data_IF_283011622614
#
_entry.id   IF_283011622614
#
_cell.length_a   1.000
_cell.length_b   1.000
_cell.length_c   1.000
_cell.angle_alpha   90.00
_cell.angle_beta   90.00
_cell.angle_gamma   90.00
#
_symmetry.space_group_name_H-M   'P 1'
#
loop_
_entity.id
_entity.type
_entity.pdbx_description
1 polymer ?
#
# COMPACT_ATOMS: atom_id res chain seq x y z
N UNK A 1 9.06 21.73 -4.76
CA UNK A 1 9.02 20.75 -3.77
C UNK A 1 9.97 20.28 -3.48
N UNK A 2 10.33 20.95 -1.72
CA UNK A 2 11.55 20.53 -0.92
C UNK A 2 10.79 19.50 -0.18
N UNK A 3 11.99 18.23 0.46
CA UNK A 3 11.59 17.66 1.50
C UNK A 3 12.86 16.91 2.13
N UNK A 4 12.87 17.06 3.50
CA UNK A 4 13.71 15.90 3.92
C UNK A 4 13.25 14.93 4.32
N UNK A 5 14.12 14.29 4.12
CA UNK A 5 13.96 12.23 5.02
C UNK A 5 15.10 11.64 5.75
N UNK A 6 14.23 11.17 6.58
CA UNK A 6 14.87 10.62 7.37
C UNK A 6 14.41 9.13 8.14
N UNK A 7 15.40 8.69 7.76
CA UNK A 7 15.32 6.94 7.98
C UNK A 7 15.77 6.93 9.07
N UNK A 8 15.49 5.79 10.40
CA UNK A 8 15.54 5.06 11.34
C UNK A 8 15.51 3.71 11.63
N UNK A 9 16.42 3.01 12.02
CA UNK A 9 16.19 1.09 11.62
C UNK A 9 17.09 0.67 13.32
N UNK A 10 16.14 -0.05 13.84
CA UNK A 10 16.87 -0.67 14.93
C UNK A 10 16.06 -1.87 14.61
N UNK A 11 17.33 -2.87 15.21
CA UNK A 11 17.48 -4.34 15.40
C UNK A 11 17.45 -4.42 17.43
N UNK A 12 16.06 -5.66 17.63
CA UNK A 12 16.86 -5.88 18.69
C UNK A 12 16.65 -4.85 19.88
N UNK A 13 15.19 -3.85 19.45
CA UNK A 13 15.07 -2.73 20.59
C UNK A 13 14.12 -3.20 21.66
N UNK A 14 13.14 -3.80 21.55
CA UNK A 14 12.09 -4.59 22.56
C UNK A 14 12.26 -5.60 22.84
N UNK A 15 12.55 -6.64 22.17
CA UNK A 15 12.57 -8.52 22.20
C UNK A 15 13.79 -8.60 21.38
N UNK A 16 14.50 -9.61 21.60
CA UNK A 16 15.37 -10.58 20.55
C UNK A 16 14.35 -10.86 18.94
N UNK A 17 15.01 -10.64 17.94
CA UNK A 17 14.62 -10.78 16.50
C UNK A 17 13.91 -9.86 16.07
N UNK A 18 13.74 -8.97 17.46
CA UNK A 18 12.46 -7.64 16.37
C UNK A 18 13.43 -6.75 15.40
N UNK A 19 12.78 -5.87 14.56
CA UNK A 19 12.77 -4.99 13.24
C UNK A 19 11.67 -3.94 13.73
N UNK A 20 12.66 -2.67 14.65
CA UNK A 20 11.53 -1.52 14.22
C UNK A 20 12.42 -0.63 13.09
N UNK A 21 11.58 -0.26 12.19
CA UNK A 21 12.28 0.95 10.90
C UNK A 21 10.79 1.98 11.14
N UNK A 22 11.78 3.64 10.88
CA UNK A 22 10.63 4.64 10.94
C UNK A 22 11.36 5.45 9.61
N UNK A 23 10.75 5.56 8.79
CA UNK A 23 11.24 6.14 7.70
C UNK A 23 9.86 7.79 7.54
N UNK A 24 10.62 8.80 7.77
CA UNK A 24 9.78 10.20 7.54
C UNK A 24 10.10 11.08 6.26
N UNK A 25 9.07 11.49 5.80
CA UNK A 25 9.34 12.51 4.66
C UNK A 25 8.75 14.01 5.46
N UNK A 26 9.70 15.06 5.63
CA UNK A 26 9.45 16.44 6.00
C UNK A 26 9.04 17.28 4.94
N UNK A 27 7.99 17.79 4.72
CA UNK A 27 7.74 19.06 3.36
C UNK A 27 6.61 19.15 3.15
N UNK A 28 6.58 19.36 2.19
CA UNK A 28 4.89 20.06 1.00
C UNK A 28 3.81 18.54 1.05
N UNK A 29 4.70 17.13 1.10
CA UNK A 29 4.05 16.02 0.89
C UNK A 29 4.31 14.70 2.32
N UNK A 30 4.10 15.76 3.38
CA UNK A 30 4.28 14.99 4.66
C UNK A 30 3.97 13.02 4.93
N UNK A 31 4.45 12.46 4.94
CA UNK A 31 4.35 11.04 5.52
C UNK A 31 5.38 10.19 6.22
N UNK A 32 4.93 9.52 6.74
CA UNK A 32 5.61 8.58 7.88
C UNK A 32 5.56 7.14 7.18
N UNK A 33 6.21 5.85 7.36
CA UNK A 33 5.82 4.53 7.54
C UNK A 33 6.83 3.93 8.79
N UNK A 34 6.17 3.61 9.46
CA UNK A 34 6.39 3.09 10.88
C UNK A 34 6.61 1.31 10.51
N UNK A 35 7.28 0.62 10.75
CA UNK A 35 7.29 -0.96 11.21
C UNK A 35 7.99 -1.36 12.50
N UNK A 36 6.91 -2.34 12.78
CA UNK A 36 7.79 -3.00 14.05
C UNK A 36 7.46 -4.23 13.23
N UNK A 37 8.12 -5.47 13.79
CA UNK A 37 8.66 -6.31 13.31
C UNK A 37 9.40 -7.67 14.13
N UNK A 38 8.44 -8.80 14.49
CA UNK A 38 8.77 -9.77 15.53
C UNK A 38 9.62 -10.88 14.54
N UNK A 39 10.59 -10.91 14.36
CA UNK A 39 10.84 -12.55 13.39
C UNK A 39 10.96 -13.84 14.11
N UNK A 40 9.82 -14.85 14.30
CA UNK A 40 10.46 -16.37 14.95
C UNK A 40 10.42 -17.04 13.21
N UNK A 41 10.78 -16.51 12.29
CA UNK A 41 11.29 -17.76 11.27
C UNK A 41 10.26 -18.33 10.93
N UNK A 42 10.42 -20.13 10.63
CA UNK A 42 9.04 -20.69 10.45
C UNK A 42 7.84 -20.48 11.78
N UNK A 43 8.44 -20.23 12.56
CA UNK A 43 6.96 -19.97 13.38
C UNK A 43 6.33 -18.56 13.09
N UNK A 44 5.37 -18.45 13.88
CA UNK A 44 4.49 -17.45 13.87
C UNK A 44 5.19 -16.18 14.06
N UNK A 45 5.52 -15.04 12.75
CA UNK A 45 6.09 -13.80 13.52
C UNK A 45 5.19 -12.90 13.43
N UNK A 46 4.78 -12.03 13.90
CA UNK A 46 3.89 -10.96 13.84
C UNK A 46 4.48 -9.09 13.80
N UNK A 47 3.73 -8.34 13.20
CA UNK A 47 3.90 -7.42 13.23
C UNK A 47 3.04 -6.02 13.04
N UNK A 48 3.82 -4.98 13.25
CA UNK A 48 3.42 -3.83 13.74
C UNK A 48 3.19 -2.74 12.14
N UNK A 49 2.23 -2.28 11.02
CA UNK A 49 2.79 -1.06 10.52
C UNK A 49 1.79 -0.05 10.76
N UNK A 50 1.97 1.18 10.77
CA UNK A 50 1.31 2.47 10.43
C UNK A 50 2.11 3.55 9.52
N UNK A 51 1.05 3.64 8.64
CA UNK A 51 1.77 4.67 7.54
C UNK A 51 0.85 5.91 7.10
N UNK A 52 0.99 7.15 7.05
CA UNK A 52 0.36 8.24 6.92
C UNK A 52 1.05 8.80 5.70
N UNK A 53 0.49 9.15 4.44
CA UNK A 53 0.68 9.75 3.22
C UNK A 53 -0.28 10.91 3.01
N UNK A 54 -0.16 12.27 2.93
CA UNK A 54 -0.65 13.45 2.43
C UNK A 54 -0.07 13.72 1.20
N UNK A 55 -0.62 14.04 0.10
CA UNK A 55 -0.78 14.33 -1.21
C UNK A 55 -1.52 14.76 -2.09
N UNK A 56 -1.45 15.69 -2.94
CA UNK A 56 -2.17 16.32 -3.85
C UNK A 56 -2.06 15.71 -4.93
N UNK A 57 -3.09 15.49 -5.51
CA UNK A 57 -3.17 14.98 -6.82
C UNK A 57 -4.35 15.76 -7.91
N UNK A 58 -3.95 16.45 -8.94
CA UNK A 58 -4.26 16.68 -9.76
C UNK A 58 -5.74 15.28 -10.79
N UNK A 59 -6.50 15.79 -10.55
CA UNK A 59 -7.51 14.59 -11.21
C UNK A 59 -8.91 15.88 -12.42
N UNK A 60 -8.88 15.17 -13.54
CA UNK A 60 -9.40 15.48 -14.76
C UNK A 60 -10.87 14.59 -14.30
N UNK A 61 -11.67 16.07 -13.62
CA UNK A 61 -13.16 15.81 -13.51
C UNK A 61 -13.91 16.57 -14.77
N UNK A 62 -14.92 15.35 -15.12
CA UNK A 62 -16.10 15.81 -15.92
C UNK A 62 -16.97 16.10 -15.01
N UNK A 63 -17.44 17.19 -15.13
CA UNK A 63 -19.04 17.57 -14.22
C UNK A 63 -20.07 16.90 -15.68
N UNK A 64 -20.54 16.24 -14.60
CA UNK A 64 -21.98 15.66 -14.91
C UNK A 64 -23.24 16.87 -15.18
N UNK A 65 -22.80 18.21 -14.32
CA UNK A 65 -23.60 19.01 -13.95
C UNK A 65 -22.80 20.12 -13.64
N UNK A 66 -22.30 20.88 -14.82
CA UNK A 66 -21.29 22.15 -14.98
C UNK A 66 -22.24 23.46 -15.08
N UNK A 67 -22.64 24.15 -14.99
CA UNK A 67 -22.99 25.80 -15.54
C UNK A 67 -21.78 26.59 -15.61
N UNK A 68 -20.51 26.02 -15.56
CA UNK A 68 -19.59 26.44 -16.03
C UNK A 68 -18.10 25.76 -17.12
N UNK A 69 -17.78 25.27 -18.40
CA UNK A 69 -17.54 24.78 -19.21
C UNK A 69 -16.13 25.01 -18.94
N UNK A 70 -15.59 25.89 -17.89
CA UNK A 70 -14.48 26.36 -17.97
C UNK A 70 -13.72 25.05 -16.80
N UNK A 71 -14.27 24.31 -15.92
CA UNK A 71 -13.52 23.90 -14.96
C UNK A 71 -12.92 22.19 -15.36
N UNK A 72 -11.76 22.05 -16.18
CA UNK A 72 -11.50 21.09 -16.10
C UNK A 72 -10.24 20.57 -15.37
N UNK A 73 -9.71 20.58 -14.63
CA UNK A 73 -9.27 20.33 -13.47
C UNK A 73 -9.30 20.48 -12.09
N UNK A 74 -9.82 19.62 -11.23
CA UNK A 74 -9.97 19.94 -9.77
C UNK A 74 -8.67 19.43 -8.74
N UNK A 75 -7.85 20.16 -8.03
CA UNK A 75 -6.71 19.73 -6.97
C UNK A 75 -7.41 19.39 -6.20
N UNK A 76 -7.12 18.01 -5.74
CA UNK A 76 -7.62 17.11 -4.82
C UNK A 76 -6.55 17.03 -3.95
N UNK A 77 -6.44 17.20 -2.75
CA UNK A 77 -5.64 16.77 -1.09
C UNK A 77 -6.01 15.41 -0.72
N UNK A 78 -5.48 14.16 -0.66
CA UNK A 78 -5.49 13.57 0.32
C UNK A 78 -5.06 13.40 1.56
N UNK A 79 -5.70 12.96 2.20
CA UNK A 79 -4.95 12.38 3.41
C UNK A 79 -5.22 10.66 3.72
N UNK A 80 -4.30 9.98 4.20
CA UNK A 80 -4.21 8.29 3.73
C UNK A 80 -3.47 7.99 5.43
N UNK A 81 -4.78 7.35 6.25
CA UNK A 81 -3.58 6.84 7.27
C UNK A 81 -4.22 5.21 6.98
N UNK A 82 -3.22 4.60 7.32
CA UNK A 82 -3.29 2.80 7.62
C UNK A 82 -2.53 2.11 8.42
N UNK A 83 -3.29 1.92 9.68
CA UNK A 83 -2.71 0.69 10.40
C UNK A 83 -3.07 -0.62 10.18
N UNK A 84 -1.84 -0.92 10.60
CA UNK A 84 -2.04 -2.61 10.33
C UNK A 84 -1.43 -3.88 11.45
N UNK A 85 -2.31 -4.72 11.83
CA UNK A 85 -1.33 -6.08 12.66
C UNK A 85 -1.54 -7.02 12.07
N UNK A 86 -0.57 -7.49 11.74
CA UNK A 86 -0.31 -8.64 10.78
C UNK A 86 0.51 -10.29 11.27
N UNK A 87 0.23 -11.40 11.09
CA UNK A 87 0.41 -12.39 11.17
C UNK A 87 1.45 -13.71 10.04
N UNK A 88 2.77 -13.50 10.15
CA UNK A 88 3.36 -14.11 8.96
C UNK A 88 3.95 -15.18 9.49
N UNK A 89 4.38 -16.26 8.42
CA UNK A 89 5.19 -17.32 8.68
C UNK A 89 6.29 -17.46 7.23
N UNK A 90 7.44 -17.56 7.78
CA UNK A 90 8.49 -17.76 6.44
C UNK A 90 9.38 -19.03 6.44
N UNK A 91 9.50 -19.51 5.27
CA UNK A 91 10.53 -20.43 4.98
C UNK A 91 11.18 -20.17 3.71
N UNK A 92 12.30 -20.74 4.56
CA UNK A 92 14.17 -20.93 3.60
C UNK A 92 14.12 -19.20 3.01
N UNK A 93 13.47 -18.23 3.57
CA UNK A 93 13.24 -17.08 3.17
C UNK A 93 13.28 -16.25 1.85
N UNK A 94 12.47 -17.30 1.20
CA UNK A 94 12.11 -17.19 -0.26
C UNK A 94 10.47 -17.74 0.01
N UNK A 95 9.77 -18.15 0.81
CA UNK A 95 8.65 -18.21 1.10
C UNK A 95 8.00 -17.14 2.08
N UNK A 96 7.17 -16.53 2.03
CA UNK A 96 6.07 -15.78 3.30
C UNK A 96 4.99 -15.83 2.66
N UNK A 97 4.09 -16.35 3.85
CA UNK A 97 2.22 -16.72 3.92
C UNK A 97 2.19 -15.63 4.92
N UNK A 98 1.22 -14.38 5.12
CA UNK A 98 0.99 -13.64 6.18
C UNK A 98 -0.73 -13.08 6.15
N UNK A 99 -1.24 -12.54 6.91
CA UNK A 99 -2.64 -12.61 7.09
C UNK A 99 -2.51 -11.22 7.76
N UNK A 100 -3.77 -10.50 8.16
CA UNK A 100 -3.91 -9.26 9.10
C UNK A 100 -5.21 -8.68 9.06
N UNK A 101 -5.31 -7.74 10.27
CA UNK A 101 -5.84 -6.65 9.83
C UNK A 101 -6.04 -5.22 9.56
N UNK A 102 -6.61 -4.29 9.11
CA UNK A 102 -6.28 -3.26 8.68
C UNK A 102 -7.36 -1.96 8.82
N UNK A 103 -6.92 -0.90 9.79
CA UNK A 103 -7.39 0.13 9.60
C UNK A 103 -7.19 1.11 8.62
N UNK A 104 -7.63 1.63 7.82
CA UNK A 104 -7.67 2.62 6.78
C UNK A 104 -8.10 3.57 6.71
N UNK A 105 -8.07 5.27 7.08
CA UNK A 105 -8.79 6.48 6.96
C UNK A 105 -8.33 7.08 5.63
N UNK A 106 -9.28 7.21 4.98
CA UNK A 106 -9.32 8.23 3.90
C UNK A 106 -9.85 9.25 3.80
N UNK A 107 -8.95 10.60 3.78
CA UNK A 107 -9.49 11.69 3.28
C UNK A 107 -9.31 12.45 2.01
N UNK A 108 -10.46 13.04 1.36
CA UNK A 108 -10.69 13.66 0.15
C UNK A 108 -10.95 14.83 0.00
N UNK A 109 -10.47 16.16 0.17
CA UNK A 109 -10.82 17.50 -0.34
C UNK A 109 -10.51 18.39 -1.36
N UNK A 110 -11.24 19.30 -1.83
CA UNK A 110 -10.82 20.50 -2.24
C UNK A 110 -9.56 21.03 -2.42
N UNK A 111 -9.23 21.67 -2.86
CA UNK A 111 -7.92 22.40 -2.50
C UNK A 111 -8.94 23.84 -3.05
N UNK A 112 -9.35 24.12 -4.24
CA UNK A 112 -9.71 24.99 -5.05
C UNK A 112 -11.25 25.37 -5.54
N UNK A 113 -12.53 24.67 -4.59
CA UNK A 113 -13.55 25.27 -4.77
C UNK A 113 -14.04 25.77 -3.95
N UNK A 114 -13.60 27.13 -3.49
CA UNK A 114 -14.38 28.09 -2.48
C UNK A 114 -15.46 28.30 -2.70
N UNK A 115 -16.83 27.97 -2.64
CA UNK A 115 -17.95 28.03 -2.73
C UNK A 115 -18.15 29.03 -1.34
N UNK A 116 -18.06 29.82 -1.05
CA UNK A 116 -18.46 30.21 0.38
C UNK A 116 -17.67 30.25 1.52
N UNK A 117 -16.46 30.27 0.99
CA UNK A 117 -14.89 29.66 1.75
C UNK A 117 -15.16 28.12 2.30
N UNK A 118 -15.81 27.92 2.13
CA UNK A 118 -16.14 26.31 3.02
C UNK A 118 -15.03 25.19 1.96
N UNK A 119 -14.49 24.75 2.67
CA UNK A 119 -13.58 23.25 1.75
C UNK A 119 -14.80 22.13 1.13
N UNK A 120 -14.71 21.54 0.54
CA UNK A 120 -15.69 20.80 -0.16
C UNK A 120 -15.27 19.29 0.43
N UNK A 121 -15.43 18.64 1.24
CA UNK A 121 -15.39 16.99 1.37
C UNK A 121 -15.80 15.95 0.63
N UNK A 122 -14.93 15.34 -0.11
CA UNK A 122 -15.53 14.29 -1.13
C UNK A 122 -15.61 13.18 -0.72
N UNK A 123 -14.47 12.73 0.57
CA UNK A 123 -14.60 11.47 1.33
C UNK A 123 -14.28 11.58 2.99
N UNK A 124 -14.85 11.38 4.11
CA UNK A 124 -13.82 10.95 4.98
C UNK A 124 -14.37 9.55 5.67
N UNK A 125 -13.65 8.70 5.46
CA UNK A 125 -14.27 7.71 5.78
C UNK A 125 -12.71 6.80 6.43
N UNK A 126 -13.63 5.71 7.49
CA UNK A 126 -12.68 4.46 7.79
C UNK A 126 -12.94 3.41 7.28
N UNK A 127 -11.85 2.48 7.27
CA UNK A 127 -12.36 1.06 6.00
C UNK A 127 -11.59 0.38 7.06
N UNK A 128 -12.71 -0.75 7.47
CA UNK A 128 -11.92 -1.88 8.44
C UNK A 128 -11.77 -3.26 7.09
N UNK A 129 -10.47 -3.57 7.36
CA UNK A 129 -9.97 -4.45 6.19
C UNK A 129 -9.28 -5.86 6.84
N UNK A 130 -9.91 -6.92 6.50
CA UNK A 130 -9.03 -8.12 6.59
C UNK A 130 -8.20 -8.37 5.17
N UNK A 131 -6.55 -8.83 5.29
CA UNK A 131 -5.97 -8.73 4.07
C UNK A 131 -4.80 -9.75 4.47
N UNK A 132 -4.78 -10.75 3.58
CA UNK A 132 -3.93 -12.13 3.17
C UNK A 132 -2.98 -11.54 2.23
N UNK A 133 -1.70 -11.85 2.38
CA UNK A 133 -0.85 -12.06 1.22
C UNK A 133 0.44 -13.73 1.04
N UNK A 134 0.57 -13.35 -0.01
CA UNK A 134 1.37 -14.93 -0.27
C UNK A 134 2.81 -14.22 -0.87
N UNK A 135 4.10 -14.12 -0.73
CA UNK A 135 4.96 -14.24 -1.43
C UNK A 135 6.26 -14.99 -1.51
N UNK A 136 6.59 -15.81 -3.40
CA UNK A 136 7.13 -16.17 -3.01
C UNK A 136 8.65 -15.89 -3.82
N UNK A 137 9.69 -15.47 -3.94
CA UNK A 137 11.03 -15.60 -4.24
C UNK A 137 12.28 -16.23 -4.45
N UNK A 138 12.07 -17.12 -5.66
CA UNK A 138 13.20 -17.74 -5.53
C UNK A 138 14.38 -17.20 -6.47
N UNK A 139 13.99 -16.22 -7.15
CA UNK A 139 15.48 -15.71 -7.52
C UNK A 139 16.84 -15.81 -7.31
N UNK A 140 17.76 -15.95 -8.06
CA UNK A 140 19.17 -16.46 -8.15
C UNK A 140 19.58 -14.93 -7.33
N UNK A 141 19.19 -13.93 -8.21
CA UNK A 141 19.84 -12.04 -8.11
C UNK A 141 18.74 -11.70 -7.57
N UNK A 142 19.49 -9.72 -7.47
CA UNK A 142 18.11 -9.17 -6.82
C UNK A 142 18.37 -8.22 -7.99
N UNK A 143 19.45 -8.03 -9.18
CA UNK A 143 19.07 -7.32 -10.13
C UNK A 143 20.15 -8.50 -11.57
N UNK A 144 19.54 -8.41 -11.79
CA UNK A 144 19.66 -9.46 -13.54
C UNK A 144 19.67 -10.65 -13.41
N UNK A 145 18.70 -11.02 -12.83
CA UNK A 145 17.56 -12.48 -12.48
C UNK A 145 17.96 -13.23 -14.01
N UNK A 146 18.38 -14.58 -13.30
CA UNK A 146 18.83 -15.17 -14.39
C UNK A 146 17.87 -16.46 -14.43
N UNK A 147 17.69 -16.91 -13.28
CA UNK A 147 16.46 -17.89 -12.97
C UNK A 147 16.06 -17.98 -12.01
N UNK A 148 14.65 -18.66 -12.11
CA UNK A 148 13.96 -18.92 -10.22
C UNK A 148 12.53 -18.39 -11.06
N UNK A 149 11.59 -18.03 -9.81
CA UNK A 149 10.06 -17.79 -9.75
C UNK A 149 9.77 -16.51 -8.80
N UNK A 150 8.84 -15.81 -9.04
CA UNK A 150 8.53 -14.56 -8.37
C UNK A 150 6.58 -14.87 -8.18
N UNK A 151 6.51 -14.84 -7.03
CA UNK A 151 4.85 -14.26 -6.78
C UNK A 151 4.80 -13.84 -6.21
N UNK A 152 3.99 -12.43 -6.22
CA UNK A 152 3.77 -11.30 -4.65
C UNK A 152 2.50 -11.78 -5.35
N UNK A 153 1.04 -12.35 -4.05
CA UNK A 153 -0.39 -12.46 -4.18
C UNK A 153 -0.75 -11.46 -3.08
N UNK A 154 -1.65 -10.46 -3.18
CA UNK A 154 -2.06 -9.65 -2.06
C UNK A 154 -3.79 -9.94 -2.33
N UNK A 155 -4.55 -9.94 -0.86
CA UNK A 155 -5.92 -10.22 -1.10
C UNK A 155 -6.28 -9.21 0.35
N UNK A 156 -7.13 -8.21 0.24
CA UNK A 156 -7.60 -7.24 0.89
C UNK A 156 -9.30 -7.45 0.89
N UNK A 157 -10.45 -7.67 2.05
CA UNK A 157 -11.33 -7.85 1.95
C UNK A 157 -11.81 -6.54 2.68
N UNK A 158 -12.55 -5.67 2.30
CA UNK A 158 -13.01 -4.73 2.66
C UNK A 158 -14.58 -4.52 3.20
N UNK A 159 -14.53 -5.18 4.62
CA UNK A 159 -15.50 -5.82 5.44
C UNK A 159 -16.57 -5.06 5.75
N UNK A 160 -16.06 -3.72 6.52
CA UNK A 160 -16.72 -2.62 6.86
C UNK A 160 -16.05 -1.11 6.75
N UNK A 161 -17.01 0.05 7.06
CA UNK A 161 -16.86 1.45 6.42
C UNK A 161 -17.39 2.48 7.50
N UNK A 162 -16.88 3.35 7.70
CA UNK A 162 -17.63 4.07 8.55
C UNK A 162 -18.26 5.31 7.77
N UNK A 163 -18.24 5.15 6.36
CA UNK A 163 -19.38 5.21 5.11
C UNK A 163 -19.38 7.19 4.96
N UNK A 164 -18.76 7.91 4.82
CA UNK A 164 -19.05 9.44 4.79
C UNK A 164 -20.17 9.56 3.41
N UNK A 165 -20.43 8.94 2.96
CA UNK A 165 -21.73 8.91 1.72
C UNK A 165 -22.83 8.10 1.67
N UNK A 166 -23.10 7.23 2.73
CA UNK A 166 -23.90 6.37 3.34
C UNK A 166 -23.96 5.01 1.72
N UNK A 167 -23.02 4.99 1.07
CA UNK A 167 -23.00 4.32 0.33
C UNK A 167 -22.28 2.34 0.17
N UNK A 168 -21.45 2.24 1.31
CA UNK A 168 -20.54 1.60 1.42
C UNK A 168 -21.44 -0.19 1.41
N UNK A 169 -20.51 -0.76 0.17
CA UNK A 169 -21.06 -2.46 0.21
C UNK A 169 -19.74 -3.13 0.24
N UNK A 170 -19.61 -4.21 0.83
CA UNK A 170 -18.47 -4.89 1.11
C UNK A 170 -18.03 -5.46 -0.38
N UNK A 171 -16.29 -5.04 -0.37
CA UNK A 171 -16.14 -6.05 -1.46
C UNK A 171 -14.78 -6.17 -1.20
N UNK A 172 -13.89 -6.77 -2.43
CA UNK A 172 -12.50 -7.61 -2.10
C UNK A 172 -11.82 -6.78 -2.89
N UNK A 173 -10.47 -6.97 -2.51
CA UNK A 173 -9.07 -6.85 -3.90
C UNK A 173 -8.77 -7.90 -4.06
N UNK A 174 -8.16 -7.83 -5.51
CA UNK A 174 -6.89 -8.80 -5.11
C UNK A 174 -5.92 -8.41 -6.73
N UNK A 175 -4.54 -8.19 -5.81
CA UNK A 175 -3.80 -8.00 -6.78
C UNK A 175 -2.89 -8.66 -6.74
N UNK A 176 -2.02 -9.55 -8.18
CA UNK A 176 -0.95 -10.52 -7.94
C UNK A 176 0.29 -9.91 -8.74
N UNK A 177 1.72 -10.21 -8.73
CA UNK A 177 2.55 -10.13 -9.61
C UNK A 177 3.62 -11.40 -9.70
N UNK A 178 3.44 -12.24 -11.03
CA UNK A 178 4.16 -13.67 -11.20
C UNK A 178 5.04 -12.96 -12.12
N UNK A 179 6.34 -13.76 -11.86
CA UNK A 179 7.99 -13.39 -12.84
C UNK A 179 8.29 -14.78 -12.90
N UNK A 180 9.19 -14.94 -13.59
CA UNK A 180 9.83 -16.13 -14.23
C UNK A 180 10.75 -15.70 -15.25
N UNK A 181 12.56 -16.48 -14.88
CA UNK A 181 13.04 -16.09 -15.27
C UNK A 181 14.01 -17.64 -15.79
N UNK A 182 14.94 -17.55 -16.58
CA UNK A 182 15.28 -18.58 -17.16
C UNK A 182 16.62 -18.60 -18.01
N UNK A 183 17.44 -18.96 -17.99
CA UNK A 183 18.89 -18.90 -18.73
C UNK A 183 18.89 -20.18 -19.65
N UNK A 184 19.11 -19.97 -21.08
CA UNK A 184 19.44 -21.00 -22.24
C UNK A 184 21.02 -20.61 -22.52
N UNK A 185 21.31 -22.07 -22.60
CA UNK A 185 22.85 -21.92 -23.39
C UNK A 185 23.80 -21.14 -22.83
N UNK A 186 23.57 -20.79 -21.70
CA UNK A 186 24.41 -20.04 -20.24
C UNK A 186 24.50 -18.77 -20.84
N UNK A 187 24.12 -18.42 -22.02
CA UNK A 187 23.99 -16.81 -23.06
C UNK A 187 22.65 -16.53 -23.08
N UNK A 188 21.84 -16.79 -23.50
CA UNK A 188 20.33 -16.08 -23.53
C UNK A 188 19.70 -16.18 -21.85
N UNK A 189 19.38 -15.32 -21.38
CA UNK A 189 17.89 -14.91 -20.31
C UNK A 189 16.73 -14.64 -20.48
N UNK A 190 15.68 -15.24 -20.68
CA UNK A 190 14.69 -14.93 -20.56
C UNK A 190 13.98 -14.65 -19.45
N UNK A 191 13.20 -13.15 -19.36
CA UNK A 191 12.77 -12.75 -18.22
C UNK A 191 11.16 -12.27 -18.33
N UNK A 192 10.26 -12.66 -17.90
CA UNK A 192 8.79 -12.39 -17.91
C UNK A 192 8.36 -11.82 -16.28
N UNK A 193 7.78 -10.47 -16.63
CA UNK A 193 6.61 -10.67 -15.56
C UNK A 193 5.53 -9.90 -15.83
N UNK A 194 4.70 -10.59 -14.78
CA UNK A 194 2.63 -10.01 -14.80
C UNK A 194 2.86 -9.89 -14.13
N UNK A 195 1.50 -7.98 -14.10
CA UNK A 195 0.86 -8.19 -12.77
C UNK A 195 -0.68 -8.15 -13.53
N UNK A 196 -1.64 -8.18 -12.53
CA UNK A 196 -2.94 -8.11 -12.40
C UNK A 196 -3.14 -7.58 -11.21
N UNK A 197 -4.61 -6.98 -11.37
CA UNK A 197 -5.56 -6.38 -10.17
C UNK A 197 -6.72 -6.90 -10.43
N UNK A 198 -7.96 -7.16 -9.51
CA UNK A 198 -9.24 -7.08 -10.07
C UNK A 198 -10.00 -6.53 -8.64
N UNK A 199 -11.36 -6.11 -8.71
CA UNK A 199 -11.89 -5.75 -7.08
C UNK A 199 -13.29 -6.60 -7.48
N UNK A 200 -13.75 -7.49 -6.68
CA UNK A 200 -14.95 -8.33 -6.82
C UNK A 200 -16.27 -7.42 -5.57
N UNK A 201 -17.23 -7.73 -6.18
CA UNK A 201 -18.10 -7.08 -5.18
C UNK A 201 -19.24 -7.89 -4.69
#
# INVERSE_FOLDING_TARGET
KSGILANYSKKNLLVNNDLFSLDLILGDNLRYNLNYFVDNGFYISYGLRSSYNHFRANSKFKPIVSQNPNVSKINLQYTDITNQIFFQTTFSRKFALGAGLEQKHIEATTETVQINNVETVFDNSNYYNVFGYLKLDTYDQKYFVTKGFLADLNFKWYVSSSDYNNNFKSFAQAKGTIGFAATFWDKLTFQTTHEAGFTLN
#
